data_IF_224620881000
#
_entry.id   IF_224620881000
#
_cell.length_a   1.000
_cell.length_b   1.000
_cell.length_c   1.000
_cell.angle_alpha   90.00
_cell.angle_beta   90.00
_cell.angle_gamma   90.00
#
_symmetry.space_group_name_H-M   'P 1'
#
loop_
_entity.id
_entity.type
_entity.pdbx_description
1 polymer ?
#
# COMPACT_ATOMS: atom_id res chain seq x y z
N UNK A 1 4.67 0.78 39.74
CA UNK A 1 4.94 1.18 38.52
C UNK A 1 5.58 1.42 37.85
N UNK A 2 6.24 0.12 37.25
CA UNK A 2 7.49 -0.02 36.62
C UNK A 2 7.25 -0.90 35.58
N UNK A 3 6.42 -1.54 34.76
CA UNK A 3 6.52 -2.58 33.60
C UNK A 3 6.57 -1.92 32.19
N UNK A 4 5.93 -1.00 32.30
CA UNK A 4 5.21 -0.49 30.82
C UNK A 4 6.95 -0.25 29.55
N UNK A 5 7.63 0.16 30.00
CA UNK A 5 8.64 0.44 29.19
C UNK A 5 9.52 -0.30 28.21
N UNK A 6 9.46 -1.93 28.33
CA UNK A 6 9.88 -2.80 27.81
C UNK A 6 8.69 -3.20 26.96
N UNK A 7 7.69 -3.17 26.71
CA UNK A 7 6.19 -3.08 25.90
C UNK A 7 6.67 -2.47 25.15
N UNK A 8 6.45 -1.22 25.28
CA UNK A 8 6.43 -0.40 24.05
C UNK A 8 7.49 -0.19 23.03
N UNK A 9 8.99 -0.62 23.45
CA UNK A 9 10.40 -0.70 22.49
C UNK A 9 10.33 -1.89 21.76
N UNK A 10 9.51 -2.95 22.29
CA UNK A 10 8.90 -4.36 21.69
C UNK A 10 7.93 -3.80 20.70
N UNK A 11 6.77 -3.50 20.77
CA UNK A 11 6.29 -2.91 19.62
C UNK A 11 6.78 -1.74 18.70
N UNK A 12 7.71 -0.61 18.80
CA UNK A 12 8.02 0.02 17.95
C UNK A 12 9.35 -1.05 17.28
N UNK A 13 9.70 -2.00 17.62
CA UNK A 13 10.61 -2.52 16.94
C UNK A 13 10.43 -3.30 16.01
N UNK A 14 8.66 -3.79 16.25
CA UNK A 14 8.19 -5.05 15.81
C UNK A 14 7.34 -4.19 14.22
N UNK A 15 6.78 -3.04 14.51
CA UNK A 15 6.40 -1.88 13.70
C UNK A 15 7.40 -1.32 12.56
N UNK A 16 8.99 -1.38 13.32
CA UNK A 16 9.55 -0.86 12.28
C UNK A 16 10.32 -2.39 11.62
N UNK A 17 9.90 -3.33 11.63
CA UNK A 17 10.63 -4.39 11.18
C UNK A 17 9.48 -4.84 10.33
N UNK A 18 8.75 -4.14 10.23
CA UNK A 18 6.67 -4.91 9.09
C UNK A 18 7.26 -4.24 7.71
N UNK A 19 7.06 -4.50 6.96
CA UNK A 19 6.14 -3.92 5.92
C UNK A 19 4.53 -4.39 5.13
N UNK A 20 3.88 -2.64 5.01
CA UNK A 20 2.60 -3.04 4.73
C UNK A 20 2.26 -3.27 3.47
N UNK A 21 1.57 -3.83 2.13
CA UNK A 21 0.93 -3.74 1.38
C UNK A 21 -0.02 -3.99 1.31
N UNK A 22 -0.46 -2.93 0.68
CA UNK A 22 -1.85 -2.05 0.48
C UNK A 22 -2.29 -2.51 -1.34
N UNK A 23 -3.24 -3.87 -1.41
CA UNK A 23 -3.53 -4.54 -2.37
C UNK A 23 -4.97 -3.52 -3.24
N UNK A 24 -4.22 -2.11 -4.12
CA UNK A 24 -5.18 -1.80 -4.82
C UNK A 24 -5.78 -1.53 -6.17
N UNK A 25 -5.87 -2.90 -6.73
CA UNK A 25 -6.24 -3.07 -7.68
C UNK A 25 -7.82 -3.25 -8.32
N UNK A 26 -8.62 -3.43 -7.20
CA UNK A 26 -9.62 -3.65 -6.92
C UNK A 26 -10.11 -2.38 -8.20
N UNK A 27 -11.36 -2.85 -9.18
CA UNK A 27 -11.94 -2.77 -10.36
C UNK A 27 -13.23 -1.86 -9.65
N UNK A 28 -13.74 -2.56 -8.71
CA UNK A 28 -14.74 -2.01 -7.63
C UNK A 28 -16.22 -2.25 -8.42
N UNK A 29 -16.46 -2.94 -9.50
CA UNK A 29 -17.83 -2.89 -10.46
C UNK A 29 -19.16 -3.05 -9.73
N UNK A 30 -19.22 -3.42 -8.67
CA UNK A 30 -20.43 -2.98 -7.73
C UNK A 30 -20.69 -1.76 -7.62
N UNK A 31 -19.44 -0.63 -7.51
CA UNK A 31 -19.75 0.72 -7.53
C UNK A 31 -20.36 1.41 -8.75
N UNK A 32 -20.88 0.51 -10.15
CA UNK A 32 -20.98 1.25 -11.60
C UNK A 32 -20.32 2.08 -12.09
N UNK A 33 -20.94 2.99 -12.53
CA UNK A 33 -20.24 4.37 -13.30
C UNK A 33 -19.15 5.03 -12.58
N UNK A 34 -19.48 5.07 -10.97
CA UNK A 34 -18.28 5.76 -9.98
C UNK A 34 -16.88 5.14 -10.35
N UNK A 35 -16.83 3.49 -10.77
CA UNK A 35 -15.20 3.40 -10.66
C UNK A 35 -15.20 3.39 -12.42
N UNK A 36 -15.60 3.89 -13.19
CA UNK A 36 -15.81 3.69 -14.81
C UNK A 36 -14.17 4.77 -15.53
N UNK A 37 -13.85 5.27 -14.47
CA UNK A 37 -12.79 6.38 -14.69
C UNK A 37 -10.89 6.37 -13.61
N UNK A 38 -11.81 5.58 -12.72
CA UNK A 38 -10.88 5.45 -11.42
C UNK A 38 -10.89 4.05 -10.76
N UNK A 39 -9.92 3.66 -10.17
CA UNK A 39 -10.14 2.87 -9.28
C UNK A 39 -10.48 2.98 -8.19
N UNK A 40 -11.46 1.99 -7.63
CA UNK A 40 -11.95 1.80 -6.19
C UNK A 40 -11.24 2.54 -4.93
N UNK A 41 -10.06 2.23 -4.70
CA UNK A 41 -9.30 3.08 -3.85
C UNK A 41 -9.37 4.34 -4.08
N UNK A 42 -9.16 4.72 -5.35
CA UNK A 42 -9.14 5.98 -5.73
C UNK A 42 -10.48 7.01 -5.39
N UNK A 43 -11.41 6.34 -5.26
CA UNK A 43 -13.35 6.69 -5.10
C UNK A 43 -12.98 7.75 -4.16
N UNK A 44 -13.19 9.75 -4.17
CA UNK A 44 -13.47 10.20 -3.25
C UNK A 44 -14.59 10.09 -1.87
N UNK A 45 -14.22 10.29 -0.41
CA UNK A 45 -14.96 9.82 0.65
C UNK A 45 -14.57 10.81 1.36
N UNK A 46 -15.93 11.51 1.96
CA UNK A 46 -15.62 12.33 2.91
C UNK A 46 -15.35 13.46 2.63
N UNK A 47 -15.26 13.99 1.72
CA UNK A 47 -15.68 15.64 0.68
C UNK A 47 -13.95 15.89 0.69
N UNK A 48 -12.52 15.66 0.97
CA UNK A 48 -11.27 15.58 0.72
C UNK A 48 -10.40 14.33 0.62
N UNK A 49 -11.05 13.51 1.28
CA UNK A 49 -10.18 12.08 1.23
C UNK A 49 -10.52 11.08 -0.06
N UNK A 50 -9.63 10.07 -0.20
CA UNK A 50 -10.01 8.96 -0.84
C UNK A 50 -10.02 7.59 0.12
N UNK A 51 -10.36 6.48 -0.52
CA UNK A 51 -10.52 5.26 0.41
C UNK A 51 -9.36 4.69 0.85
N UNK A 52 -8.24 4.86 -0.39
CA UNK A 52 -7.15 4.52 0.17
C UNK A 52 -5.87 5.72 1.34
N UNK A 53 -6.37 6.35 1.93
CA UNK A 53 -6.40 6.98 2.55
C UNK A 53 -6.37 6.69 3.75
N UNK A 54 -7.11 6.04 4.24
CA UNK A 54 -7.70 5.22 4.99
C UNK A 54 -6.64 4.15 5.93
N UNK A 55 -6.79 3.11 4.90
CA UNK A 55 -5.28 2.03 5.45
C UNK A 55 -4.06 2.55 5.36
N UNK A 56 -3.78 3.86 4.39
CA UNK A 56 -2.55 4.50 4.49
C UNK A 56 -2.07 5.22 5.81
N UNK A 57 -3.21 5.74 6.45
CA UNK A 57 -3.36 6.57 7.71
C UNK A 57 -2.96 5.31 8.45
N UNK A 58 -4.01 4.37 8.62
CA UNK A 58 -4.06 3.38 10.04
C UNK A 58 -1.99 2.94 9.60
N UNK A 59 -1.47 2.18 8.30
CA UNK A 59 -0.12 1.77 8.46
C UNK A 59 0.83 3.42 9.35
N UNK A 60 0.37 4.62 9.09
CA UNK A 60 1.45 5.43 9.55
C UNK A 60 1.08 5.21 11.10
N UNK A 61 -0.38 5.55 11.67
CA UNK A 61 -0.32 5.87 13.00
C UNK A 61 -0.41 4.70 13.56
N UNK A 62 0.02 3.17 13.01
CA UNK A 62 0.33 2.29 13.81
C UNK A 62 2.35 2.15 14.25
N UNK A 63 2.45 3.19 13.23
CA UNK A 63 3.97 3.22 13.20
C UNK A 63 4.99 2.30 12.11
N UNK A 64 3.88 1.65 11.31
CA UNK A 64 4.23 0.92 10.10
C UNK A 64 4.56 1.80 8.51
N UNK A 65 5.87 2.18 8.42
CA UNK A 65 6.65 3.40 7.64
C UNK A 65 6.88 2.58 6.07
N UNK A 66 6.84 1.64 6.15
CA UNK A 66 7.33 1.17 4.62
C UNK A 66 5.75 0.29 4.19
N UNK A 67 5.62 1.00 3.02
CA UNK A 67 4.13 0.47 2.53
C UNK A 67 4.30 0.44 1.31
N UNK A 68 4.45 -0.84 0.73
CA UNK A 68 4.00 -0.63 -1.01
C UNK A 68 2.42 -0.67 -1.09
N UNK A 69 2.54 -0.15 -2.28
CA UNK A 69 0.47 -0.08 -3.26
C UNK A 69 0.95 -1.07 -4.37
N UNK A 70 -0.13 -1.88 -4.19
CA UNK A 70 -0.07 -2.52 -5.24
C UNK A 70 -1.01 -1.79 -6.01
N UNK A 71 -0.81 -1.51 -7.66
CA UNK A 71 -2.17 -1.21 -8.50
C UNK A 71 -2.02 -2.06 -9.67
N UNK A 72 -3.29 -1.75 -10.55
CA UNK A 72 -3.40 -2.77 -11.64
C UNK A 72 -4.36 -1.53 -12.61
N UNK A 73 -5.72 -1.97 -12.10
CA UNK A 73 -6.78 -1.04 -13.19
C UNK A 73 -6.58 0.61 -13.54
N UNK A 74 -6.72 1.33 -13.98
CA UNK A 74 -7.19 2.62 -13.97
C UNK A 74 -6.38 3.47 -13.24
N UNK A 75 -4.94 3.28 -12.91
CA UNK A 75 -4.30 3.88 -11.42
C UNK A 75 -4.10 5.19 -11.65
N UNK A 76 -3.98 5.92 -12.52
CA UNK A 76 -3.34 7.02 -13.26
C UNK A 76 -3.65 8.23 -12.13
N UNK A 77 -5.11 7.95 -11.50
CA UNK A 77 -5.87 9.17 -10.51
C UNK A 77 -5.14 8.78 -9.07
N UNK A 78 -4.94 7.35 -8.62
CA UNK A 78 -4.73 7.27 -7.20
C UNK A 78 -3.11 7.09 -7.32
N UNK A 79 -2.35 7.15 -8.54
CA UNK A 79 -0.92 7.32 -8.61
C UNK A 79 -0.60 8.53 -8.17
N UNK A 80 -1.32 9.57 -9.08
CA UNK A 80 -1.39 10.84 -8.41
C UNK A 80 -1.46 11.65 -7.48
N UNK A 81 -2.49 10.87 -6.82
CA UNK A 81 -2.78 10.89 -5.28
C UNK A 81 -2.12 10.90 -4.25
N UNK A 82 -1.09 9.46 -4.48
CA UNK A 82 -0.15 9.36 -3.79
C UNK A 82 1.34 9.82 -4.11
N UNK A 83 1.59 10.47 -5.15
CA UNK A 83 2.68 11.28 -5.21
C UNK A 83 2.56 12.45 -4.49
N UNK A 84 1.28 13.32 -4.21
CA UNK A 84 1.00 14.17 -3.91
C UNK A 84 0.62 14.49 -2.48
N UNK A 85 -0.25 13.61 -2.17
CA UNK A 85 -0.22 13.62 -0.63
C UNK A 85 0.30 13.06 0.46
N UNK A 86 1.00 11.85 -0.43
CA UNK A 86 1.88 10.79 0.22
C UNK A 86 3.01 10.53 0.46
N UNK A 87 3.90 11.58 -0.31
CA UNK A 87 5.27 11.98 -0.76
C UNK A 87 6.37 12.25 0.71
N UNK A 88 5.47 12.15 1.58
CA UNK A 88 6.53 13.09 2.55
C UNK A 88 7.27 12.04 3.86
N UNK A 89 7.44 11.35 3.40
CA UNK A 89 8.41 10.25 3.69
C UNK A 89 9.68 9.81 3.07
N UNK A 90 10.66 10.29 4.25
CA UNK A 90 12.10 10.35 3.74
C UNK A 90 13.11 8.77 4.08
N UNK A 91 13.45 8.41 2.60
CA UNK A 91 14.17 7.27 2.37
C UNK A 91 15.52 7.28 3.21
N UNK A 92 16.03 8.49 3.98
CA UNK A 92 17.12 8.55 4.56
C UNK A 92 16.89 7.56 6.09
N UNK A 93 15.86 7.22 6.28
CA UNK A 93 15.10 6.46 6.94
C UNK A 93 14.44 5.30 7.19
N UNK A 94 14.83 4.55 6.00
CA UNK A 94 13.69 3.81 5.47
C UNK A 94 12.48 3.93 5.29
N UNK A 95 11.97 4.85 5.25
CA UNK A 95 10.60 4.97 4.90
C UNK A 95 10.17 5.59 3.77
N UNK A 96 9.23 4.70 3.21
CA UNK A 96 8.60 4.91 1.68
C UNK A 96 7.22 4.47 1.57
N UNK A 97 6.47 4.97 0.74
CA UNK A 97 5.18 4.41 0.01
C UNK A 97 5.46 4.43 -1.34
N UNK A 98 5.67 3.00 -1.94
CA UNK A 98 6.31 3.04 -3.11
C UNK A 98 4.98 2.37 -3.81
N UNK A 99 4.50 2.82 -5.26
CA UNK A 99 3.66 2.22 -6.35
C UNK A 99 4.47 1.21 -6.57
N UNK A 100 3.69 -0.09 -6.92
CA UNK A 100 4.03 -1.45 -6.99
C UNK A 100 2.93 -1.54 -8.49
N UNK A 101 3.26 -1.05 -9.82
CA UNK A 101 2.29 -1.38 -10.66
C UNK A 101 2.45 -2.34 -11.50
N UNK A 102 1.25 -2.79 -11.99
CA UNK A 102 0.93 -4.22 -12.69
C UNK A 102 2.27 -4.16 -13.97
N UNK A 103 3.19 -5.09 -13.99
CA UNK A 103 4.42 -4.56 -14.99
C UNK A 103 3.92 -5.43 -16.48
N UNK A 104 4.23 -4.67 -17.32
CA UNK A 104 4.08 -4.99 -18.48
C UNK A 104 5.24 -5.59 -19.09
N UNK A 105 6.43 -5.93 -17.98
CA UNK A 105 7.46 -6.17 -18.97
C UNK A 105 8.21 -7.02 -19.80
N UNK A 106 7.14 -7.80 -20.12
CA UNK A 106 7.21 -8.87 -21.25
C UNK A 106 5.94 -8.96 -22.25
N UNK A 107 5.90 -8.84 -23.34
CA UNK A 107 5.59 -9.07 -24.29
C UNK A 107 3.69 -10.14 -24.68
N UNK A 108 3.59 -10.66 -23.07
CA UNK A 108 2.64 -11.11 -22.84
C UNK A 108 2.08 -10.24 -21.64
N UNK A 109 0.50 -9.98 -21.57
CA UNK A 109 -0.25 -9.26 -21.53
C UNK A 109 -0.96 -9.90 -19.74
N UNK A 110 0.44 -9.87 -18.89
CA UNK A 110 0.32 -10.90 -17.53
C UNK A 110 -0.55 -9.63 -16.60
N UNK A 111 -1.71 -9.11 -16.53
CA UNK A 111 -2.29 -8.68 -15.71
C UNK A 111 -2.21 -9.78 -14.32
N UNK A 112 -2.30 -9.01 -12.67
CA UNK A 112 -2.51 -9.89 -11.72
C UNK A 112 -3.47 -11.02 -12.08
N UNK A 113 -3.17 -12.16 -11.87
CA UNK A 113 -4.24 -13.15 -12.14
C UNK A 113 -5.30 -12.99 -11.24
N UNK A 114 -4.59 -12.72 -9.77
CA UNK A 114 -5.56 -12.31 -8.82
C UNK A 114 -4.75 -11.58 -7.78
N UNK A 115 -4.94 -11.62 -6.39
CA UNK A 115 -4.43 -11.14 -5.23
C UNK A 115 -3.37 -11.87 -4.52
N UNK A 116 -3.11 -12.72 -4.66
CA UNK A 116 -1.95 -13.48 -4.28
C UNK A 116 -0.70 -14.08 -5.01
N UNK A 117 -1.18 -13.51 -6.69
CA UNK A 117 -0.58 -13.39 -7.49
C UNK A 117 0.02 -12.02 -7.94
N UNK A 118 -0.26 -11.08 -7.35
CA UNK A 118 0.04 -9.83 -6.97
C UNK A 118 0.52 -9.42 -5.85
N UNK A 119 1.06 -10.10 -5.07
CA UNK A 119 2.14 -10.23 -4.00
C UNK A 119 3.23 -11.28 -4.57
N UNK A 120 2.78 -12.27 -5.54
CA UNK A 120 3.92 -13.44 -5.82
C UNK A 120 4.91 -12.51 -6.96
N UNK A 121 4.58 -11.80 -7.40
CA UNK A 121 5.00 -10.92 -8.53
C UNK A 121 6.37 -9.56 -8.05
N UNK A 122 5.92 -9.35 -7.23
CA UNK A 122 6.44 -8.26 -6.31
C UNK A 122 7.45 -9.23 -4.97
N UNK A 123 7.44 -10.71 -4.88
CA UNK A 123 8.08 -11.13 -3.84
C UNK A 123 9.62 -10.23 -3.76
N UNK A 124 10.26 -9.78 -4.72
CA UNK A 124 11.85 -9.55 -4.86
C UNK A 124 12.05 -8.41 -4.19
N UNK A 125 10.89 -7.11 -4.15
CA UNK A 125 10.97 -6.06 -2.90
C UNK A 125 10.15 -6.50 -1.74
N UNK A 126 9.63 -7.55 -1.57
CA UNK A 126 9.64 -7.85 -0.51
C UNK A 126 10.56 -8.79 0.43
N UNK A 127 11.60 -9.26 -0.67
CA UNK A 127 12.81 -9.91 -0.01
C UNK A 127 13.91 -8.70 0.06
N UNK A 128 13.82 -7.83 -1.01
CA UNK A 128 15.03 -6.49 -0.58
C UNK A 128 14.23 -5.67 0.79
N UNK A 129 13.18 -5.71 0.62
CA UNK A 129 12.97 -4.70 2.40
C UNK A 129 13.63 -5.56 3.66
N UNK A 130 14.04 -6.48 3.81
CA UNK A 130 14.40 -7.25 4.95
C UNK A 130 13.62 -7.04 5.84
N UNK A 131 12.10 -6.92 5.78
CA UNK A 131 11.15 -7.36 6.94
C UNK A 131 10.67 -8.54 7.68
N UNK A 132 10.68 -8.64 8.66
CA UNK A 132 10.46 -9.91 9.29
C UNK A 132 8.83 -10.36 9.40
N UNK A 133 8.00 -8.76 9.00
CA UNK A 133 6.63 -8.98 9.20
C UNK A 133 6.02 -8.57 7.79
N UNK A 134 5.04 -8.91 7.40
CA UNK A 134 4.25 -8.71 6.31
C UNK A 134 2.67 -8.59 6.38
N UNK A 135 2.40 -7.16 6.63
CA UNK A 135 0.92 -7.20 6.55
C UNK A 135 0.26 -6.87 5.53
N UNK A 136 -0.84 -7.75 5.04
CA UNK A 136 -1.69 -7.56 3.84
C UNK A 136 -2.73 -6.46 3.97
N UNK A 137 -2.96 -5.62 3.39
CA UNK A 137 -4.76 -4.58 3.43
C UNK A 137 -5.02 -4.84 1.84
N UNK A 138 -6.50 -4.52 2.63
CA UNK A 138 -7.55 -4.27 1.36
C UNK A 138 -7.55 -2.47 1.12
N UNK A 139 -6.87 -2.22 -0.05
CA UNK A 139 -7.19 -0.91 -0.64
C UNK A 139 -8.64 -0.32 -0.95
#
# INVERSE_FOLDING_TARGET
MAQDNNNSRFISTMTKNTVALILAGGRGSRLKDLTDRHAKPAVPFGGKFRIIDFPLSNCINSGIRRVGVITQYKSHSLIRHIQRGWSFLNGEFNEYIELLPASQQNNNEEWYKGTADAVHQNVDILQSSNAQYVVILAG
#
